data_IF_479176297167
#
_entry.id   IF_479176297167
#
_cell.length_a   1.000
_cell.length_b   1.000
_cell.length_c   1.000
_cell.angle_alpha   90.00
_cell.angle_beta   90.00
_cell.angle_gamma   90.00
#
_symmetry.space_group_name_H-M   'P 1'
#
loop_
_entity.id
_entity.type
_entity.pdbx_description
1 polymer ?
#
# COMPACT_ATOMS: atom_id res chain seq x y z
N UNK A 1 -55.28 -24.55 1.76
CA UNK A 1 -54.54 -25.51 1.12
C UNK A 1 -53.34 -25.11 2.08
N UNK A 2 -52.75 -25.46 2.89
CA UNK A 2 -51.88 -26.56 2.67
C UNK A 2 -50.71 -26.08 2.06
N UNK A 3 -48.96 -26.47 2.80
CA UNK A 3 -48.42 -26.96 3.80
C UNK A 3 -47.07 -26.19 3.84
N UNK A 4 -46.61 -26.48 4.99
CA UNK A 4 -45.80 -26.63 5.62
C UNK A 4 -44.26 -27.09 5.61
N UNK A 5 -43.35 -27.01 4.82
CA UNK A 5 -42.01 -27.86 5.11
C UNK A 5 -40.59 -27.20 5.45
N UNK A 6 -40.36 -27.18 6.05
CA UNK A 6 -38.89 -27.14 7.21
C UNK A 6 -37.50 -28.12 6.15
N UNK A 7 -36.68 -27.77 5.99
CA UNK A 7 -35.60 -28.73 5.04
C UNK A 7 -34.26 -28.32 6.53
N UNK A 8 -34.66 -29.05 7.14
CA UNK A 8 -32.79 -29.32 8.27
C UNK A 8 -32.62 -30.52 7.65
N UNK A 9 -31.07 -30.37 7.04
CA UNK A 9 -30.08 -31.13 6.31
C UNK A 9 -28.59 -31.48 7.02
N UNK A 10 -28.70 -32.41 7.84
CA UNK A 10 -27.90 -33.28 8.44
C UNK A 10 -26.06 -32.70 8.36
N UNK A 11 -25.69 -32.81 9.09
CA UNK A 11 -24.52 -33.67 9.83
C UNK A 11 -23.60 -34.48 9.11
N UNK A 12 -22.36 -33.59 8.82
CA UNK A 12 -21.33 -34.56 8.35
C UNK A 12 -19.79 -34.21 9.10
N UNK A 13 -19.98 -34.91 10.63
CA UNK A 13 -18.63 -35.23 10.87
C UNK A 13 -17.75 -35.90 10.29
N UNK A 14 -16.62 -35.64 9.85
CA UNK A 14 -15.28 -36.41 8.78
C UNK A 14 -14.35 -36.18 10.04
N UNK A 15 -14.30 -37.31 10.71
CA UNK A 15 -12.89 -37.31 11.65
C UNK A 15 -11.91 -38.25 10.61
N UNK A 16 -10.87 -38.41 10.36
CA UNK A 16 -9.47 -38.85 10.19
C UNK A 16 -8.06 -38.49 10.30
N UNK A 17 -7.51 -38.76 11.51
CA UNK A 17 -6.23 -39.17 11.25
C UNK A 17 -4.82 -37.51 11.28
N UNK A 18 -4.64 -37.20 12.77
CA UNK A 18 -3.02 -36.89 12.59
C UNK A 18 -1.73 -38.01 12.42
N UNK A 19 -0.96 -37.80 11.30
CA UNK A 19 -0.03 -37.93 11.17
C UNK A 19 0.96 -37.50 11.57
N UNK A 20 1.61 -37.92 13.15
CA UNK A 20 2.86 -37.65 13.59
C UNK A 20 4.26 -38.05 13.21
N UNK A 21 4.57 -37.18 11.86
CA UNK A 21 6.21 -37.65 11.39
C UNK A 21 7.25 -37.08 12.60
N UNK A 22 7.94 -37.86 13.15
CA UNK A 22 9.30 -37.72 13.67
C UNK A 22 10.36 -38.57 12.78
N UNK A 23 11.22 -37.23 11.96
CA UNK A 23 12.05 -37.64 11.35
C UNK A 23 13.46 -37.13 12.43
N UNK A 24 14.26 -37.76 12.99
CA UNK A 24 15.16 -37.72 13.88
C UNK A 24 17.15 -37.47 12.31
N UNK A 25 17.61 -36.48 13.36
CA UNK A 25 19.08 -36.85 13.10
C UNK A 25 19.57 -37.33 11.99
N UNK A 26 20.53 -36.38 10.96
CA UNK A 26 21.84 -36.47 11.34
C UNK A 26 22.90 -35.88 10.58
N UNK A 27 23.38 -34.77 11.48
CA UNK A 27 24.94 -34.18 10.75
C UNK A 27 25.59 -34.85 10.33
N UNK A 28 27.13 -34.64 9.40
CA UNK A 28 28.04 -34.72 9.38
C UNK A 28 28.95 -33.75 9.64
N UNK A 29 29.40 -33.64 10.85
CA UNK A 29 31.08 -32.42 11.00
C UNK A 29 31.91 -33.49 10.29
N UNK A 30 32.73 -32.88 9.49
CA UNK A 30 34.18 -32.28 9.10
C UNK A 30 34.97 -31.20 8.91
N UNK A 31 35.87 -31.62 9.78
CA UNK A 31 36.65 -30.31 9.98
C UNK A 31 37.88 -30.60 8.94
N UNK A 32 38.26 -29.34 8.15
CA UNK A 32 39.95 -29.39 8.15
C UNK A 32 40.35 -27.92 7.84
N UNK A 33 41.27 -27.73 8.99
CA UNK A 33 41.93 -26.67 8.82
C UNK A 33 43.23 -26.15 7.83
N UNK A 34 43.16 -25.15 6.84
CA UNK A 34 44.84 -24.46 7.24
C UNK A 34 44.87 -22.90 7.19
N UNK A 35 45.99 -22.42 8.12
CA UNK A 35 46.30 -21.15 8.22
C UNK A 35 47.20 -20.96 6.03
N UNK A 36 47.23 -19.65 6.08
CA UNK A 36 48.40 -18.95 6.07
C UNK A 36 47.86 -16.92 6.11
N UNK A 37 48.79 -16.46 6.70
CA UNK A 37 49.87 -15.63 7.03
C UNK A 37 50.21 -15.47 5.35
N UNK A 38 50.04 -13.94 5.23
CA UNK A 38 50.85 -12.94 4.56
C UNK A 38 50.92 -11.57 4.67
N UNK A 39 51.81 -10.73 5.76
CA UNK A 39 52.30 -9.56 5.51
C UNK A 39 52.51 -9.32 4.29
N UNK A 40 52.07 -7.87 3.73
CA UNK A 40 52.99 -7.03 2.63
C UNK A 40 52.86 -5.51 2.72
N UNK A 41 53.33 -5.32 3.25
CA UNK A 41 54.70 -3.95 3.41
C UNK A 41 54.07 -2.98 2.62
N UNK A 42 54.35 -1.65 3.50
CA UNK A 42 53.73 -0.41 3.17
C UNK A 42 54.52 0.36 1.89
N UNK A 43 53.87 1.30 1.21
CA UNK A 43 54.34 2.03 0.18
C UNK A 43 54.00 3.75 0.48
N UNK A 44 54.91 4.29 0.96
CA UNK A 44 54.41 6.18 1.31
C UNK A 44 54.15 6.45 -0.33
N UNK A 45 52.77 7.72 -0.04
CA UNK A 45 52.27 8.37 -1.00
C UNK A 45 52.12 9.82 0.15
N UNK A 46 53.02 10.54 -0.06
CA UNK A 46 53.24 11.82 0.09
C UNK A 46 52.12 12.41 -1.66
N UNK A 47 51.32 13.25 -1.18
CA UNK A 47 50.94 14.25 -2.07
C UNK A 47 49.56 14.88 -1.53
N UNK A 48 49.69 16.25 -1.00
CA UNK A 48 49.00 16.86 -0.51
C UNK A 48 47.79 17.53 -1.84
N UNK A 49 46.68 16.94 -1.56
CA UNK A 49 45.96 18.11 -1.87
C UNK A 49 44.51 17.90 -2.18
N UNK A 50 44.14 19.77 -1.98
CA UNK A 50 42.27 19.70 -1.54
C UNK A 50 41.31 19.36 -2.18
N UNK A 51 40.66 18.70 -2.14
CA UNK A 51 39.42 18.75 -2.99
C UNK A 51 37.70 18.35 -1.47
N UNK A 52 37.59 19.56 -2.17
CA UNK A 52 36.23 20.23 -1.32
C UNK A 52 35.57 19.21 -1.37
N UNK A 53 34.94 18.59 -0.42
CA UNK A 53 33.92 18.28 0.35
C UNK A 53 32.60 18.55 -0.14
N UNK A 54 32.02 19.01 -1.04
CA UNK A 54 31.39 19.53 -1.49
C UNK A 54 30.03 18.44 -0.82
N UNK A 55 29.01 18.83 -0.09
CA UNK A 55 27.97 17.53 0.23
C UNK A 55 26.89 18.05 -0.90
N UNK A 56 26.40 17.57 -1.62
CA UNK A 56 25.12 17.50 -1.91
C UNK A 56 24.65 15.67 -1.86
N UNK A 57 23.79 15.28 -0.97
CA UNK A 57 22.55 16.32 -0.68
C UNK A 57 21.92 16.92 -2.13
N UNK A 58 21.63 15.21 -2.48
CA UNK A 58 20.57 15.40 -3.48
C UNK A 58 19.30 15.44 -2.63
N UNK A 59 18.60 16.54 -2.45
CA UNK A 59 17.62 16.21 -1.70
C UNK A 59 16.82 17.19 -2.85
N UNK A 60 16.12 15.72 -3.41
CA UNK A 60 14.90 15.69 -4.35
C UNK A 60 13.82 17.06 -3.68
N UNK A 61 13.50 17.95 -4.84
CA UNK A 61 12.53 18.54 -3.57
C UNK A 61 11.37 17.67 -3.96
N UNK A 62 10.85 17.70 -2.61
CA UNK A 62 9.44 16.76 -2.56
C UNK A 62 8.24 17.60 -3.05
N UNK A 63 7.37 16.98 -3.94
CA UNK A 63 6.52 17.42 -4.84
C UNK A 63 5.20 18.16 -4.05
N UNK A 64 5.13 19.45 -3.58
CA UNK A 64 4.20 19.85 -2.72
C UNK A 64 3.03 20.60 -3.67
N UNK A 65 2.59 19.06 -4.50
CA UNK A 65 1.34 19.00 -5.22
C UNK A 65 -0.21 19.16 -4.32
N UNK A 66 0.11 18.68 -3.53
CA UNK A 66 -0.99 18.58 -2.37
C UNK A 66 -0.73 19.56 -1.04
N UNK A 67 0.26 20.54 -1.39
CA UNK A 67 -0.05 21.30 -0.02
C UNK A 67 -1.35 21.87 0.15
N UNK A 68 -1.40 22.55 1.82
CA UNK A 68 -2.49 22.48 2.13
C UNK A 68 -4.17 21.80 1.81
N UNK A 69 -3.62 20.62 1.84
CA UNK A 69 -4.65 19.57 1.59
C UNK A 69 -4.22 18.52 2.87
N UNK A 70 -5.67 18.51 3.73
CA UNK A 70 -5.90 17.59 4.92
C UNK A 70 -6.59 16.70 5.13
N UNK A 71 -6.44 15.39 5.41
CA UNK A 71 -7.01 14.41 5.20
C UNK A 71 -6.67 13.04 6.49
N UNK A 72 -7.54 13.05 7.10
CA UNK A 72 -7.86 11.60 7.75
C UNK A 72 -7.79 10.41 7.22
N UNK A 73 -7.50 9.41 7.34
CA UNK A 73 -6.91 8.23 7.11
C UNK A 73 -7.79 7.15 8.04
N UNK A 74 -8.94 6.27 7.36
CA UNK A 74 -9.14 5.81 8.36
C UNK A 74 -8.50 3.99 7.91
N UNK A 75 -8.01 3.31 8.87
CA UNK A 75 -7.08 1.86 8.80
C UNK A 75 -7.86 1.01 9.69
N UNK A 76 -6.90 -0.40 9.78
CA UNK A 76 -6.86 -0.88 10.42
C UNK A 76 -5.33 -0.75 11.16
N UNK A 77 -4.86 -0.88 12.18
CA UNK A 77 -3.77 -0.64 13.24
C UNK A 77 -2.47 -1.47 12.13
N UNK A 78 -2.71 -2.47 12.02
CA UNK A 78 -1.53 -3.50 11.65
C UNK A 78 -1.64 -3.19 10.28
N UNK A 79 -2.26 -2.88 9.45
CA UNK A 79 -2.21 -2.74 7.52
C UNK A 79 -0.88 -1.47 7.75
N UNK A 80 0.17 -2.59 6.79
CA UNK A 80 1.40 -1.78 6.54
C UNK A 80 1.14 -1.10 5.51
N UNK A 81 0.43 -1.45 4.36
CA UNK A 81 0.69 -1.08 3.00
C UNK A 81 -0.17 0.47 3.04
N UNK A 82 -1.03 0.41 3.93
CA UNK A 82 -1.60 1.55 4.05
C UNK A 82 -1.10 2.84 5.14
N UNK A 83 0.01 2.20 5.69
CA UNK A 83 1.09 3.31 6.44
C UNK A 83 1.92 3.93 5.29
N UNK A 84 2.76 2.82 4.52
CA UNK A 84 3.07 3.52 3.36
C UNK A 84 2.77 4.28 2.66
N UNK A 85 1.35 4.06 2.42
CA UNK A 85 0.08 4.86 1.38
C UNK A 85 0.28 6.35 1.77
N UNK A 86 0.08 6.84 3.19
CA UNK A 86 0.16 7.36 4.12
C UNK A 86 1.64 8.32 3.94
N UNK A 87 2.66 7.82 4.19
CA UNK A 87 3.79 8.42 3.31
C UNK A 87 4.07 9.21 2.03
N UNK A 88 3.78 8.30 1.46
CA UNK A 88 3.25 8.64 -0.01
C UNK A 88 2.93 9.90 -0.31
N UNK A 89 1.62 10.09 0.66
CA UNK A 89 0.66 11.16 0.46
C UNK A 89 1.46 12.41 1.30
N UNK A 90 2.08 12.38 2.07
CA UNK A 90 2.89 12.81 3.07
C UNK A 90 3.55 13.60 2.15
N UNK A 91 4.72 12.57 1.41
CA UNK A 91 6.06 12.84 0.87
C UNK A 91 5.29 13.73 -1.08
N UNK A 92 4.44 13.59 -0.99
CA UNK A 92 3.46 14.68 -2.37
C UNK A 92 2.79 15.82 -1.31
N UNK A 93 3.29 16.22 0.19
CA UNK A 93 2.51 17.30 0.51
C UNK A 93 1.32 17.33 1.01
N UNK A 94 0.51 16.26 1.25
CA UNK A 94 -0.75 16.04 1.88
C UNK A 94 -0.66 16.40 3.28
N UNK A 95 -1.20 17.27 4.00
CA UNK A 95 -0.99 16.48 5.63
C UNK A 95 -2.12 15.02 6.00
N UNK A 96 -1.57 14.16 5.60
CA UNK A 96 -2.58 13.31 6.34
C UNK A 96 -2.37 12.28 7.33
N UNK A 97 -3.66 11.93 8.21
CA UNK A 97 -3.89 11.92 9.95
C UNK A 97 -4.35 10.29 9.82
N UNK A 98 -3.64 9.33 10.18
CA UNK A 98 -3.82 8.46 9.95
C UNK A 98 -4.70 7.87 11.46
N UNK A 99 -6.07 6.94 11.51
CA UNK A 99 -6.91 7.13 12.07
C UNK A 99 -7.39 5.56 12.33
N UNK A 100 -6.25 4.51 13.28
CA UNK A 100 -7.08 3.28 13.84
C UNK A 100 -8.03 2.89 14.19
N UNK A 101 -8.96 2.02 13.33
CA UNK A 101 -10.46 1.64 13.70
C UNK A 101 -10.86 0.26 13.92
N UNK A 102 -11.57 -0.05 14.26
CA UNK A 102 -11.82 -1.32 14.91
C UNK A 102 -12.68 -1.97 13.66
N UNK A 103 -13.56 -1.15 13.26
CA UNK A 103 -14.33 -1.39 11.89
C UNK A 103 -14.61 -0.72 11.11
N UNK A 104 -13.61 -1.00 9.88
CA UNK A 104 -13.40 0.22 8.85
C UNK A 104 -14.62 0.23 7.70
N UNK A 105 -15.34 -1.13 8.16
CA UNK A 105 -16.71 -0.76 7.04
C UNK A 105 -17.51 0.33 7.13
N UNK A 106 -17.69 0.75 8.68
CA UNK A 106 -18.89 1.80 9.59
C UNK A 106 -18.20 3.10 8.77
N UNK A 107 -16.86 3.06 8.42
CA UNK A 107 -16.49 4.36 7.72
C UNK A 107 -16.34 4.37 6.28
N UNK A 108 -16.23 3.20 5.84
CA UNK A 108 -16.70 2.67 4.02
C UNK A 108 -18.02 3.57 4.06
N UNK A 109 -19.04 2.75 4.61
CA UNK A 109 -20.16 3.14 4.85
C UNK A 109 -21.10 4.66 4.85
N UNK A 110 -20.16 5.29 5.94
CA UNK A 110 -20.66 6.52 6.08
C UNK A 110 -19.99 7.33 4.98
N UNK A 111 -18.98 7.13 4.54
CA UNK A 111 -18.49 7.97 3.29
C UNK A 111 -19.01 7.48 1.58
N UNK A 112 -20.14 6.89 1.97
CA UNK A 112 -20.33 6.46 0.73
C UNK A 112 -19.84 5.39 -0.76
N UNK A 113 -18.68 4.68 0.11
CA UNK A 113 -17.95 4.11 -0.73
C UNK A 113 -18.97 2.22 -0.91
N UNK A 114 -19.08 2.52 -2.48
CA UNK A 114 -19.82 0.94 -3.02
C UNK A 114 -18.94 -0.34 -2.07
N UNK A 115 -19.41 -1.30 -2.55
CA UNK A 115 -19.13 -2.77 -1.31
C UNK A 115 -17.72 -2.94 -3.18
N UNK A 116 -18.00 -2.77 -4.39
CA UNK A 116 -17.64 -2.70 -5.26
C UNK A 116 -16.18 -1.96 -5.37
N UNK A 117 -16.43 -0.63 -4.41
CA UNK A 117 -15.25 -0.33 -4.92
C UNK A 117 -14.14 -0.31 -3.91
N UNK A 118 -14.19 -1.03 -2.97
CA UNK A 118 -13.59 -1.26 -1.44
C UNK A 118 -12.43 -1.25 -1.61
N UNK A 119 -11.35 -0.88 -0.69
CA UNK A 119 -9.73 -1.20 -0.28
C UNK A 119 -9.68 -1.64 1.12
N UNK A 120 -7.76 -1.25 1.53
CA UNK A 120 -7.92 -1.47 2.72
C UNK A 120 -8.11 -0.21 3.71
N UNK A 121 -7.98 0.71 3.04
CA UNK A 121 -8.56 2.18 4.14
C UNK A 121 -8.96 3.42 3.10
N UNK A 122 -9.47 4.33 3.66
CA UNK A 122 -10.65 5.37 3.35
C UNK A 122 -10.05 6.21 4.18
N UNK A 123 -9.58 7.46 2.93
CA UNK A 123 -8.75 8.77 3.43
C UNK A 123 -10.25 9.46 3.06
N UNK A 124 -10.17 10.33 3.69
CA UNK A 124 -11.17 11.66 3.73
C UNK A 124 -10.77 12.89 4.36
N UNK A 125 -10.72 14.22 2.86
CA UNK A 125 -10.49 15.41 2.94
C UNK A 125 -11.50 16.25 4.12
N UNK A 126 -10.45 17.29 4.52
CA UNK A 126 -11.16 18.36 5.03
C UNK A 126 -12.34 19.01 4.43
N UNK A 127 -12.39 18.63 2.72
CA UNK A 127 -13.48 19.62 2.32
C UNK A 127 -14.59 18.28 2.05
N UNK A 128 -14.13 17.16 2.31
CA UNK A 128 -15.23 15.84 2.30
C UNK A 128 -15.03 14.73 0.80
N UNK A 129 -14.05 15.46 0.16
CA UNK A 129 -13.71 14.35 -0.80
C UNK A 129 -13.01 12.72 -0.10
N UNK A 130 -13.43 11.74 -1.14
CA UNK A 130 -13.25 10.29 -0.38
C UNK A 130 -12.09 9.71 -1.26
N UNK A 131 -10.68 9.37 -0.89
CA UNK A 131 -9.67 8.44 -1.90
C UNK A 131 -9.57 6.98 -1.05
N UNK A 132 -10.31 5.98 -1.85
CA UNK A 132 -10.39 4.72 -1.46
C UNK A 132 -9.27 3.96 -1.86
N UNK A 133 -8.20 3.13 -0.80
CA UNK A 133 -7.24 2.56 -1.51
C UNK A 133 -5.94 3.22 -2.09
N UNK A 134 -5.50 2.28 -2.84
CA UNK A 134 -3.77 3.18 -3.04
C UNK A 134 -4.25 3.89 -4.19
N UNK A 135 -4.80 5.10 -4.44
CA UNK A 135 -4.95 5.98 -5.22
C UNK A 135 -3.75 6.85 -5.34
N UNK A 136 -2.90 7.09 -6.14
CA UNK A 136 -1.78 7.73 -6.68
C UNK A 136 -1.81 9.36 -6.20
N UNK A 137 -0.98 10.03 -5.14
CA UNK A 137 -1.32 11.25 -5.52
C UNK A 137 -1.42 12.26 -6.48
N UNK A 138 -1.13 12.26 -7.38
CA UNK A 138 -1.01 12.49 -8.56
C UNK A 138 -2.51 13.01 -8.93
N UNK A 139 -3.05 11.60 -8.82
CA UNK A 139 -4.92 11.69 -9.04
C UNK A 139 -5.28 12.48 -8.30
N UNK A 140 -5.22 11.62 -6.95
CA UNK A 140 -5.82 12.96 -6.08
C UNK A 140 -5.77 14.43 -6.17
N UNK A 141 -4.33 14.69 -6.66
CA UNK A 141 -4.05 16.24 -6.72
C UNK A 141 -5.20 16.74 -8.10
N UNK A 142 -5.02 15.88 -9.12
CA UNK A 142 -5.47 16.38 -10.13
C UNK A 142 -7.34 16.17 -10.31
N UNK A 143 -7.87 15.85 -9.42
CA UNK A 143 -9.60 15.22 -9.06
C UNK A 143 -9.78 16.91 -7.98
N UNK A 144 -8.63 17.12 -7.47
CA UNK A 144 -9.06 18.36 -6.18
C UNK A 144 -8.68 19.33 -7.02
N UNK A 145 -8.16 19.47 -8.36
CA UNK A 145 -8.01 20.78 -8.85
C UNK A 145 -9.25 21.50 -9.27
N UNK A 146 -10.18 20.04 -10.07
CA UNK A 146 -11.26 19.92 -10.73
C UNK A 146 -12.48 18.90 -10.55
N UNK A 147 -13.10 18.97 -9.55
CA UNK A 147 -13.62 17.76 -9.20
C UNK A 147 -14.55 17.64 -10.30
N UNK A 148 -14.93 16.38 -10.64
CA UNK A 148 -15.81 16.04 -11.27
C UNK A 148 -17.30 16.61 -10.71
N UNK A 149 -18.80 16.78 -11.12
CA UNK A 149 -20.02 17.55 -10.24
C UNK A 149 -20.32 15.69 -10.25
N UNK A 150 -20.89 15.81 -9.18
CA UNK A 150 -21.83 14.51 -8.26
C UNK A 150 -20.65 13.38 -7.83
N UNK A 151 -19.37 14.20 -8.03
CA UNK A 151 -18.20 12.65 -8.06
C UNK A 151 -18.17 13.11 -6.07
N UNK A 152 -18.11 12.10 -5.64
CA UNK A 152 -17.94 12.08 -3.93
C UNK A 152 -16.20 11.87 -3.88
N UNK A 153 -15.23 11.50 -4.82
CA UNK A 153 -14.22 10.83 -5.09
C UNK A 153 -13.54 9.63 -5.93
N UNK A 154 -12.40 9.41 -5.66
CA UNK A 154 -11.80 8.65 -6.25
C UNK A 154 -11.30 6.93 -5.89
N UNK A 155 -11.52 6.15 -6.12
CA UNK A 155 -11.20 4.39 -5.57
C UNK A 155 -10.12 3.26 -6.92
N UNK A 156 -9.40 3.12 -6.12
CA UNK A 156 -8.19 2.21 -6.72
C UNK A 156 -9.01 0.68 -5.99
N UNK A 157 -9.93 0.24 -6.21
CA UNK A 157 -10.40 -1.39 -5.68
C UNK A 157 -9.34 -2.48 -5.28
N UNK A 158 -9.71 -3.18 -4.04
CA UNK A 158 -8.73 -4.26 -3.59
C UNK A 158 -7.29 -3.60 -3.84
N UNK A 159 -5.94 -4.05 -3.93
CA UNK A 159 -4.93 -3.97 -3.78
C UNK A 159 -3.94 -4.21 -4.62
N UNK A 160 -3.56 -3.61 -5.48
CA UNK A 160 -3.17 -4.22 -6.97
C UNK A 160 -1.30 -3.62 -6.68
N UNK A 161 -0.31 -4.94 -6.84
CA UNK A 161 0.90 -4.82 -6.64
C UNK A 161 1.11 -3.82 -7.45
N UNK A 162 2.05 -2.83 -7.02
CA UNK A 162 2.70 -1.91 -7.38
C UNK A 162 2.19 -0.33 -7.49
N UNK A 163 0.65 -0.10 -6.79
CA UNK A 163 0.33 0.91 -6.72
C UNK A 163 0.94 1.79 -5.25
N UNK A 164 0.73 2.55 -5.05
CA UNK A 164 1.89 3.13 -4.03
C UNK A 164 1.11 2.96 -2.70
N UNK A 165 2.06 2.32 -2.11
CA UNK A 165 2.49 1.74 -0.79
C UNK A 165 1.97 -0.07 -0.76
N UNK A 166 1.96 -0.19 -2.31
CA UNK A 166 1.72 -2.38 -2.29
C UNK A 166 2.87 -2.61 -3.53
N UNK A 167 3.95 -0.86 -3.47
CA UNK A 167 5.78 -1.78 -4.19
C UNK A 167 6.36 -2.77 -3.94
N UNK A 168 6.69 -4.25 -4.79
CA UNK A 168 6.89 -4.88 -4.15
C UNK A 168 8.08 -5.27 -5.84
N UNK A 169 9.38 -5.40 -5.56
CA UNK A 169 10.37 -5.51 -6.41
C UNK A 169 10.23 -4.83 -8.01
N UNK A 170 9.96 -5.70 -8.78
CA UNK A 170 9.50 -5.50 -10.18
C UNK A 170 7.82 -5.73 -10.46
N UNK A 171 7.79 -6.09 -9.90
CA UNK A 171 5.85 -6.31 -10.17
C UNK A 171 4.85 -5.11 -10.05
N UNK A 172 4.37 -5.05 -11.20
CA UNK A 172 2.89 -4.07 -11.37
C UNK A 172 1.73 -5.14 -11.91
N UNK A 173 0.84 -4.87 -11.12
CA UNK A 173 -0.26 -5.06 -11.96
C UNK A 173 -1.24 -4.06 -12.37
N UNK A 174 -1.98 -4.06 -13.82
CA UNK A 174 -2.12 -2.69 -13.98
C UNK A 174 -3.47 -2.75 -13.70
N UNK A 175 -4.03 -1.66 -13.38
CA UNK A 175 -5.56 -1.21 -12.50
C UNK A 175 -5.74 0.14 -12.76
N UNK A 176 -6.93 0.13 -12.56
CA UNK A 176 -7.94 1.11 -13.23
C UNK A 176 -8.31 2.44 -11.55
N UNK A 177 -8.17 3.47 -11.78
CA UNK A 177 -8.65 4.57 -10.68
C UNK A 177 -10.11 4.97 -11.39
N UNK A 178 -11.05 4.27 -10.16
CA UNK A 178 -12.41 4.63 -10.65
C UNK A 178 -12.84 6.23 -9.74
N UNK A 179 -14.25 6.94 -10.62
CA UNK A 179 -14.64 7.43 -9.96
C UNK A 179 -15.68 7.07 -9.41
N UNK A 180 -16.12 7.88 -7.67
CA UNK A 180 -16.95 7.16 -7.19
C UNK A 180 -18.10 8.87 -7.33
N UNK A 181 -19.42 8.12 -8.02
CA UNK A 181 -20.33 9.17 -7.57
C UNK A 181 -21.23 9.12 -6.56
N UNK A 182 -22.16 10.34 -6.15
CA UNK A 182 -23.04 10.23 -4.93
C UNK A 182 -23.76 9.66 -5.19
N UNK A 183 -24.74 8.86 -6.29
CA UNK A 183 -25.46 8.44 -6.74
C UNK A 183 -25.25 6.48 -6.64
N UNK A 184 -23.82 6.60 -5.77
CA UNK A 184 -23.22 4.94 -6.17
C UNK A 184 -22.60 4.79 -7.24
N UNK A 185 -23.08 5.20 -8.53
CA UNK A 185 -22.64 4.65 -9.44
C UNK A 185 -20.94 4.80 -9.57
N UNK A 186 -20.20 4.39 -10.30
CA UNK A 186 -19.23 4.30 -10.71
C UNK A 186 -18.42 4.32 -12.03
N UNK A 187 -17.23 5.13 -12.60
CA UNK A 187 -16.44 5.54 -13.88
C UNK A 187 -15.12 5.10 -13.47
N UNK A 188 -14.63 4.71 -14.58
CA UNK A 188 -12.93 4.89 -15.26
C UNK A 188 -12.81 6.31 -15.51
N UNK A 189 -11.77 6.51 -14.35
CA UNK A 189 -10.85 8.05 -14.39
C UNK A 189 -9.70 7.86 -15.05
N UNK A 190 -8.84 6.69 -14.71
CA UNK A 190 -7.71 6.56 -16.03
C UNK A 190 -7.45 5.14 -15.39
N UNK A 191 -5.88 5.05 -16.48
CA UNK A 191 -5.83 3.66 -16.25
C UNK A 191 -4.74 3.49 -16.00
N UNK A 192 -3.97 2.79 -15.48
CA UNK A 192 -2.62 2.32 -14.99
C UNK A 192 -1.80 1.53 -15.55
N UNK A 193 -1.15 1.15 -16.33
CA UNK A 193 -0.64 0.23 -17.11
C UNK A 193 0.98 0.15 -16.79
N UNK A 194 1.55 1.10 -16.29
CA UNK A 194 3.02 1.07 -15.73
C UNK A 194 2.99 2.08 -14.42
N UNK A 195 4.52 1.84 -13.74
CA UNK A 195 4.74 2.87 -12.58
C UNK A 195 4.35 4.17 -12.86
N UNK A 196 5.30 4.63 -14.15
CA UNK A 196 5.51 5.87 -14.36
C UNK A 196 4.11 6.88 -14.59
N UNK A 197 3.31 5.81 -14.87
CA UNK A 197 2.08 6.47 -14.83
C UNK A 197 1.51 7.53 -13.73
N UNK A 198 1.74 6.95 -12.47
CA UNK A 198 1.73 6.91 -11.24
C UNK A 198 2.30 8.42 -10.79
N UNK A 199 3.36 9.14 -11.32
CA UNK A 199 4.39 10.44 -10.61
C UNK A 199 4.03 11.40 -11.42
#
# INVERSE_FOLDING_TARGET
MMFNTDHKWLGGVVLLTASVGLIACSQPDVDVADKQTTASTQVPVEAISLVSKTKASDLQPSSTILQNVSATVYKDANCGCCKEWIGHAEDHGMTAEGQDVTDLAVFKQRYGVPDNMRSCHTTVTSDGYVFEGHVPAKYVAQFLKNPPSGAIGLAVPGMPMGSPGMEYQNRFDPYQIMQINKDGSSTVYAQIESPQQQL
#
